data_IF_470712772696
#
_entry.id   IF_470712772696
#
_cell.length_a   1.000
_cell.length_b   1.000
_cell.length_c   1.000
_cell.angle_alpha   90.00
_cell.angle_beta   90.00
_cell.angle_gamma   90.00
#
_symmetry.space_group_name_H-M   'P 1'
#
loop_
_entity.id
_entity.type
_entity.pdbx_description
1 polymer ?
#
# COMPACT_ATOMS: atom_id res chain seq x y z
N UNK A 1 -17.80 -11.45 9.36
CA UNK A 1 -19.05 -11.01 9.10
C UNK A 1 -19.79 -9.81 9.73
N UNK A 2 -19.50 -9.67 10.81
CA UNK A 2 -19.64 -8.57 11.72
C UNK A 2 -18.80 -7.18 10.84
N UNK A 3 -17.35 -7.73 10.92
CA UNK A 3 -16.02 -6.86 10.16
C UNK A 3 -16.67 -6.20 8.84
N UNK A 4 -16.75 -7.54 8.09
CA UNK A 4 -17.01 -7.02 7.00
C UNK A 4 -19.00 -6.34 6.38
N UNK A 5 -19.49 -6.47 6.95
CA UNK A 5 -21.02 -5.80 7.34
C UNK A 5 -20.49 -4.30 7.98
N UNK A 6 -19.94 -3.72 9.06
CA UNK A 6 -19.37 -2.83 9.47
C UNK A 6 -18.53 -1.71 7.96
N UNK A 7 -17.74 -2.51 7.66
CA UNK A 7 -17.15 -1.94 6.31
C UNK A 7 -17.37 -1.69 5.16
N UNK A 8 -19.26 -2.76 5.22
CA UNK A 8 -20.22 -2.10 3.91
C UNK A 8 -20.65 -1.30 4.20
N UNK A 9 -21.24 -0.86 5.61
CA UNK A 9 -21.79 0.22 6.62
C UNK A 9 -21.55 1.39 6.68
N UNK A 10 -20.08 1.54 6.52
CA UNK A 10 -19.18 3.16 6.87
C UNK A 10 -19.15 3.37 5.49
N UNK A 11 -18.17 2.56 4.61
CA UNK A 11 -18.17 2.78 2.93
C UNK A 11 -19.12 3.38 2.76
N UNK A 12 -20.70 2.62 2.70
CA UNK A 12 -21.81 3.43 2.23
C UNK A 12 -22.59 4.60 2.78
N UNK A 13 -22.25 4.82 4.13
CA UNK A 13 -22.70 6.45 5.04
C UNK A 13 -21.58 7.04 4.19
N UNK A 14 -20.18 6.42 4.06
CA UNK A 14 -19.09 7.62 3.34
C UNK A 14 -19.64 8.09 1.87
N UNK A 15 -20.45 7.34 1.00
CA UNK A 15 -20.92 7.68 -0.10
C UNK A 15 -22.32 8.10 0.13
N UNK A 16 -23.21 8.20 1.65
CA UNK A 16 -24.33 8.85 1.41
C UNK A 16 -23.88 10.42 1.97
N UNK A 17 -22.89 10.84 2.73
CA UNK A 17 -22.52 11.38 3.42
C UNK A 17 -22.10 12.57 2.08
N UNK A 18 -21.53 11.94 1.19
CA UNK A 18 -20.97 12.67 0.16
C UNK A 18 -22.36 13.64 -0.89
N UNK A 19 -23.29 12.12 -1.07
CA UNK A 19 -24.50 12.43 -1.62
C UNK A 19 -24.67 13.74 -1.88
N UNK A 20 -24.79 14.04 -0.14
CA UNK A 20 -25.53 15.15 0.67
C UNK A 20 -25.09 16.51 0.54
N UNK A 21 -23.58 16.58 0.18
CA UNK A 21 -22.76 17.71 0.01
C UNK A 21 -21.93 18.37 1.53
N UNK A 22 -21.89 17.23 2.36
CA UNK A 22 -21.21 17.58 3.87
C UNK A 22 -20.01 18.26 4.05
N UNK A 23 -20.07 19.65 4.80
CA UNK A 23 -18.95 19.69 5.00
C UNK A 23 -17.71 19.20 4.68
N UNK A 24 -16.88 19.28 4.36
CA UNK A 24 -15.66 18.48 3.89
C UNK A 24 -14.74 18.25 5.51
N UNK A 25 -15.33 19.20 6.23
CA UNK A 25 -14.01 18.81 7.61
C UNK A 25 -14.64 17.60 8.34
N UNK A 26 -16.77 17.35 7.96
CA UNK A 26 -16.90 16.34 8.90
C UNK A 26 -16.15 14.95 7.96
N UNK A 27 -16.22 14.80 6.78
CA UNK A 27 -15.93 13.70 5.94
C UNK A 27 -14.28 13.69 6.38
N UNK A 28 -13.44 14.44 6.63
CA UNK A 28 -12.12 14.46 7.05
C UNK A 28 -11.96 14.31 8.55
N UNK A 29 -12.73 14.58 9.27
CA UNK A 29 -12.85 14.20 10.40
C UNK A 29 -13.14 12.25 10.48
N UNK A 30 -14.13 12.27 9.83
CA UNK A 30 -14.66 10.12 9.82
C UNK A 30 -13.52 9.98 8.58
N UNK A 31 -12.65 10.54 8.13
CA UNK A 31 -11.83 9.43 7.22
C UNK A 31 -10.50 8.99 7.98
N UNK A 32 -10.03 10.50 8.98
CA UNK A 32 -8.69 9.95 9.65
C UNK A 32 -8.80 9.20 10.87
N UNK A 33 -10.19 9.56 11.64
CA UNK A 33 -11.07 8.52 12.78
C UNK A 33 -11.73 6.87 11.87
N UNK A 34 -11.96 6.81 11.01
CA UNK A 34 -12.38 5.35 10.22
C UNK A 34 -10.78 4.51 10.34
N UNK A 35 -9.83 4.32 9.42
CA UNK A 35 -8.92 3.68 9.98
C UNK A 35 -8.24 3.41 11.36
N UNK A 36 -8.40 4.65 11.80
CA UNK A 36 -7.32 4.57 13.41
C UNK A 36 -8.61 4.28 14.71
N UNK A 37 -10.12 4.21 14.39
CA UNK A 37 -10.67 4.05 15.04
C UNK A 37 -10.91 2.46 14.83
N UNK A 38 -11.43 2.10 13.57
CA UNK A 38 -11.96 0.64 13.41
C UNK A 38 -11.06 -0.39 13.76
N UNK A 39 -10.07 -0.36 13.38
CA UNK A 39 -8.66 -1.19 13.52
C UNK A 39 -8.28 -1.15 15.12
N UNK A 40 -7.74 -0.46 16.36
CA UNK A 40 -8.11 -0.58 17.38
C UNK A 40 -9.04 -1.04 18.05
N UNK A 41 -10.25 -0.94 17.56
CA UNK A 41 -11.83 -1.17 18.19
C UNK A 41 -11.90 -3.33 17.82
N UNK A 42 -11.50 -3.61 16.03
CA UNK A 42 -10.84 -4.57 16.27
C UNK A 42 -9.73 -5.22 16.80
N UNK A 43 -8.39 -4.43 17.58
CA UNK A 43 -7.66 -5.38 18.37
C UNK A 43 -8.16 -4.98 19.75
N UNK A 44 -9.21 -4.40 20.24
CA UNK A 44 -9.96 -4.28 21.37
C UNK A 44 -11.24 -5.25 21.53
N UNK A 45 -11.35 -5.82 20.61
CA UNK A 45 -12.13 -6.57 20.27
C UNK A 45 -11.38 -8.31 20.31
N UNK A 46 -10.54 -8.61 20.10
CA UNK A 46 -9.91 -9.65 20.40
C UNK A 46 -8.26 -9.56 21.22
N UNK A 47 -8.51 -8.82 22.52
CA UNK A 47 -7.81 -8.44 23.59
C UNK A 47 -7.00 -10.29 23.90
N UNK A 48 -7.38 -11.03 23.64
CA UNK A 48 -7.34 -12.97 23.94
C UNK A 48 -5.95 -13.04 23.50
N UNK A 49 -5.28 -12.10 22.25
CA UNK A 49 -4.51 -12.71 21.31
C UNK A 49 -3.20 -11.66 21.33
N UNK A 50 -3.01 -10.92 21.83
CA UNK A 50 -1.93 -10.01 22.21
C UNK A 50 -0.37 -11.05 21.95
N UNK A 51 -0.52 -11.69 22.47
CA UNK A 51 0.25 -13.17 22.53
C UNK A 51 0.88 -13.62 21.38
N UNK A 52 0.09 -13.56 20.19
CA UNK A 52 0.27 -13.85 18.43
C UNK A 52 0.87 -12.69 18.14
N UNK A 53 0.30 -11.75 18.33
CA UNK A 53 1.02 -9.78 17.66
C UNK A 53 2.38 -10.35 18.21
N UNK A 54 3.03 -10.16 19.09
CA UNK A 54 4.22 -10.67 20.35
C UNK A 54 5.17 -11.25 19.56
N UNK A 55 4.52 -12.77 18.85
CA UNK A 55 5.07 -13.64 17.91
C UNK A 55 5.50 -12.97 16.88
N UNK A 56 4.44 -12.63 16.23
CA UNK A 56 4.86 -11.82 15.00
C UNK A 56 6.00 -10.67 14.64
N UNK A 57 5.77 -9.93 15.53
CA UNK A 57 6.79 -8.76 15.71
C UNK A 57 8.08 -9.47 16.21
N UNK A 58 8.41 -10.11 17.07
CA UNK A 58 9.74 -10.22 17.13
C UNK A 58 10.62 -11.11 16.62
N UNK A 59 10.17 -11.85 15.65
CA UNK A 59 11.11 -12.93 14.77
C UNK A 59 11.21 -12.24 13.75
N UNK A 60 11.90 -11.00 13.86
CA UNK A 60 13.17 -10.72 12.24
C UNK A 60 13.41 -11.64 11.63
N UNK A 61 13.16 -11.76 10.38
CA UNK A 61 13.94 -12.58 9.31
C UNK A 61 14.60 -11.70 8.45
N UNK A 62 15.70 -11.79 8.69
CA UNK A 62 16.79 -10.14 7.76
C UNK A 62 16.97 -10.98 6.64
N UNK A 63 17.14 -11.95 6.23
CA UNK A 63 16.95 -12.55 5.10
C UNK A 63 15.75 -12.54 3.76
N UNK A 64 14.60 -12.75 4.74
CA UNK A 64 13.06 -12.45 3.58
C UNK A 64 13.20 -11.07 3.96
N UNK A 65 13.74 -10.27 4.45
CA UNK A 65 13.25 -8.85 4.29
C UNK A 65 14.76 -8.24 3.30
N UNK A 66 15.40 -8.99 2.88
CA UNK A 66 16.64 -8.69 1.72
C UNK A 66 16.32 -8.91 0.63
N UNK A 67 15.55 -10.34 0.63
CA UNK A 67 15.05 -11.20 -0.52
C UNK A 67 14.30 -9.97 -0.90
N UNK A 68 12.90 -9.54 0.17
CA UNK A 68 12.08 -8.48 -0.22
C UNK A 68 12.43 -7.24 -1.08
N UNK A 69 13.55 -6.66 -0.37
CA UNK A 69 14.11 -5.18 -0.72
C UNK A 69 14.50 -5.60 -2.29
N UNK A 70 15.55 -6.54 -2.65
CA UNK A 70 15.83 -6.90 -4.00
C UNK A 70 15.25 -6.87 -5.00
N UNK A 71 13.62 -7.85 -4.69
CA UNK A 71 12.46 -7.73 -5.74
C UNK A 71 11.72 -6.46 -5.67
N UNK A 72 11.90 -5.37 -4.96
CA UNK A 72 11.49 -4.29 -5.15
C UNK A 72 12.55 -3.60 -6.05
N UNK A 73 13.93 -3.94 -5.92
CA UNK A 73 14.76 -2.79 -6.73
C UNK A 73 14.91 -3.51 -8.14
N UNK A 74 15.02 -5.15 -7.85
CA UNK A 74 14.88 -5.32 -9.50
C UNK A 74 13.49 -5.16 -10.27
N UNK A 75 12.18 -5.00 -9.71
CA UNK A 75 11.45 -4.71 -10.19
C UNK A 75 11.35 -2.72 -11.03
N UNK A 76 11.84 -2.22 -10.28
CA UNK A 76 12.39 -0.61 -10.26
C UNK A 76 13.35 -0.68 -11.16
N UNK A 77 14.23 -1.33 -11.13
CA UNK A 77 15.58 -1.13 -12.16
C UNK A 77 15.07 -1.53 -13.56
N UNK A 78 14.22 -2.64 -13.90
CA UNK A 78 13.32 -3.27 -14.89
C UNK A 78 12.71 -2.46 -15.61
N UNK A 79 11.29 -1.96 -14.73
CA UNK A 79 10.74 -0.79 -14.96
C UNK A 79 10.97 0.55 -15.71
N UNK A 80 11.75 1.11 -14.94
CA UNK A 80 11.52 2.64 -14.69
C UNK A 80 13.41 2.25 -16.21
N UNK A 81 14.74 1.17 -15.49
CA UNK A 81 15.71 1.66 -16.73
C UNK A 81 15.17 1.11 -18.10
N UNK A 82 13.79 0.37 -18.44
CA UNK A 82 13.45 0.03 -19.75
C UNK A 82 13.18 0.96 -20.10
N UNK A 83 12.42 2.14 -19.27
CA UNK A 83 11.60 3.42 -19.74
C UNK A 83 12.47 4.40 -20.25
N UNK A 84 13.47 4.55 -19.64
CA UNK A 84 14.88 5.52 -19.53
C UNK A 84 15.27 4.96 -20.99
N UNK A 85 15.96 3.75 -21.08
CA UNK A 85 16.56 3.36 -22.60
C UNK A 85 15.67 3.05 -23.45
N UNK A 86 13.80 2.87 -23.48
CA UNK A 86 13.91 3.33 -25.09
C UNK A 86 12.90 5.04 -25.22
N UNK A 87 13.96 5.59 -24.33
CA UNK A 87 13.34 7.22 -23.77
C UNK A 87 11.80 7.50 -24.09
N UNK A 88 11.83 6.70 -22.95
CA UNK A 88 9.64 7.21 -22.84
C UNK A 88 9.93 7.61 -21.32
N UNK A 89 10.64 7.62 -20.81
CA UNK A 89 11.13 8.06 -19.55
C UNK A 89 12.14 9.01 -18.79
N UNK A 90 12.54 10.64 -18.53
CA UNK A 90 13.07 11.32 -18.33
C UNK A 90 13.38 11.00 -17.31
N UNK A 91 14.80 11.98 -16.64
CA UNK A 91 14.86 12.45 -14.81
C UNK A 91 14.36 13.81 -15.30
N UNK A 92 13.25 13.91 -14.40
CA UNK A 92 13.29 15.56 -14.36
C UNK A 92 13.75 15.98 -13.18
N UNK A 93 13.77 17.29 -13.16
CA UNK A 93 14.42 17.98 -12.12
C UNK A 93 13.13 18.85 -11.48
N UNK A 94 12.60 17.76 -10.56
CA UNK A 94 11.56 18.55 -9.62
C UNK A 94 12.16 20.12 -8.96
N UNK A 95 11.37 20.61 -8.95
CA UNK A 95 12.04 22.08 -8.26
C UNK A 95 12.71 21.64 -6.81
N UNK A 96 11.79 20.73 -6.18
CA UNK A 96 11.88 20.40 -4.65
C UNK A 96 13.24 19.55 -4.84
N UNK A 97 14.00 18.66 -5.78
CA UNK A 97 15.03 18.03 -5.72
C UNK A 97 16.20 18.25 -4.95
N UNK A 98 16.26 19.48 -4.96
CA UNK A 98 17.26 20.02 -3.25
C UNK A 98 17.12 20.23 -2.40
N UNK A 99 15.42 19.80 -1.67
CA UNK A 99 14.86 20.32 -1.02
C UNK A 99 14.58 18.48 -0.17
N UNK A 100 14.33 17.77 -1.04
CA UNK A 100 13.57 16.44 -0.88
C UNK A 100 14.96 15.76 -1.58
N UNK A 101 16.13 15.92 -1.88
CA UNK A 101 16.68 14.82 -2.36
C UNK A 101 17.52 13.52 -1.19
N UNK A 102 18.78 13.84 -0.36
CA UNK A 102 19.12 13.53 0.68
C UNK A 102 18.13 13.30 1.84
N UNK A 103 17.38 14.02 1.50
CA UNK A 103 16.21 14.26 2.58
C UNK A 103 15.29 13.11 2.74
N UNK A 104 14.95 12.62 1.98
CA UNK A 104 13.95 11.82 1.58
C UNK A 104 14.07 9.99 2.06
N UNK A 105 15.58 9.96 1.52
CA UNK A 105 15.76 8.75 2.58
C UNK A 105 15.81 9.08 3.77
N UNK A 106 16.42 10.06 4.35
CA UNK A 106 16.72 10.31 5.69
C UNK A 106 15.23 10.45 6.53
N UNK A 107 14.49 11.08 5.84
CA UNK A 107 12.77 11.04 6.09
C UNK A 107 12.42 9.52 5.79
N UNK A 108 12.31 8.48 5.39
CA UNK A 108 11.61 7.76 5.11
C UNK A 108 11.52 6.47 6.28
N UNK A 109 12.03 6.18 7.20
CA UNK A 109 11.96 5.88 8.70
C UNK A 109 11.40 6.40 9.19
N UNK A 110 11.69 7.92 9.08
CA UNK A 110 10.04 8.49 10.07
C UNK A 110 8.65 8.18 9.19
N UNK A 111 8.66 8.40 8.01
CA UNK A 111 7.72 7.98 7.63
C UNK A 111 7.10 6.60 7.78
N UNK A 112 7.80 6.03 7.92
CA UNK A 112 7.75 4.43 7.67
C UNK A 112 6.81 4.04 8.96
N UNK A 113 7.39 4.43 9.97
CA UNK A 113 7.10 4.56 11.37
C UNK A 113 5.76 5.28 11.63
N UNK A 114 5.73 6.50 10.70
CA UNK A 114 4.42 7.29 10.83
C UNK A 114 3.08 6.08 10.29
N UNK A 115 3.13 5.43 9.46
CA UNK A 115 2.53 4.25 8.88
C UNK A 115 2.48 3.01 9.14
N UNK A 116 3.58 2.92 9.72
CA UNK A 116 3.43 1.58 10.66
C UNK A 116 2.41 1.16 11.65
N UNK A 117 1.34 1.83 12.22
CA UNK A 117 0.19 1.29 12.92
C UNK A 117 -0.76 0.91 12.03
N UNK A 118 -0.81 1.28 10.68
CA UNK A 118 -2.42 1.64 9.93
C UNK A 118 -1.56 0.11 9.28
N UNK A 119 -0.24 0.27 8.88
CA UNK A 119 -0.05 -1.26 8.08
C UNK A 119 -0.04 -2.99 9.11
N UNK A 120 0.65 -2.51 10.50
CA UNK A 120 0.39 -3.71 11.21
C UNK A 120 -0.99 -4.18 11.69
N UNK A 121 -1.92 -3.16 11.66
CA UNK A 121 -3.30 -3.27 11.71
C UNK A 121 -4.20 -4.10 10.56
N UNK A 122 -3.89 -3.67 9.81
CA UNK A 122 -4.30 -4.72 8.46
C UNK A 122 -3.78 -5.88 8.64
N UNK A 123 -2.18 -5.97 8.80
CA UNK A 123 -1.58 -6.96 8.64
C UNK A 123 -1.87 -8.36 9.98
N UNK A 124 -2.39 -7.77 11.39
CA UNK A 124 -2.51 -8.53 12.24
C UNK A 124 -4.59 -8.81 11.89
N UNK A 125 -5.04 -8.29 11.31
CA UNK A 125 -6.39 -8.73 10.94
C UNK A 125 -6.21 -9.97 9.50
N UNK A 126 -5.24 -9.37 8.63
CA UNK A 126 -5.19 -10.90 7.72
C UNK A 126 -5.03 -11.87 8.57
N UNK A 127 -3.60 -11.92 9.11
CA UNK A 127 -2.97 -13.07 9.84
C UNK A 127 -3.67 -13.56 11.12
N UNK A 128 -4.69 -13.45 12.04
CA UNK A 128 -5.39 -13.33 13.09
C UNK A 128 -6.69 -13.88 12.34
N UNK A 129 -7.34 -13.82 11.11
CA UNK A 129 -8.31 -14.01 10.58
C UNK A 129 -8.81 -15.55 9.67
N UNK A 130 -7.22 -15.32 9.03
CA UNK A 130 -6.37 -16.26 8.25
C UNK A 130 -6.25 -17.70 8.93
N UNK A 131 -5.77 -17.31 10.25
CA UNK A 131 -5.24 -19.00 11.56
C UNK A 131 -6.46 -18.74 11.74
N UNK A 132 -7.79 -18.10 12.56
CA UNK A 132 -9.06 -18.62 12.88
C UNK A 132 -10.33 -19.54 12.07
N UNK A 133 -10.11 -18.28 10.65
CA UNK A 133 -11.52 -18.46 9.59
C UNK A 133 -11.20 -19.17 8.51
N UNK A 134 -9.54 -19.39 8.53
CA UNK A 134 -9.55 -19.58 6.99
C UNK A 134 -9.55 -19.31 6.01
N UNK A 135 -9.46 -17.62 6.45
CA UNK A 135 -9.64 -16.75 5.09
C UNK A 135 -8.55 -17.09 3.84
N UNK A 136 -9.29 -17.35 2.63
CA UNK A 136 -8.79 -17.90 1.30
C UNK A 136 -8.77 -16.97 0.76
N UNK A 137 -7.37 -16.80 -0.49
CA UNK A 137 -6.59 -15.15 -0.69
C UNK A 137 -8.08 -14.45 -1.39
N UNK A 138 -8.51 -15.11 -2.27
CA UNK A 138 -10.25 -14.44 -2.28
C UNK A 138 -10.81 -13.22 -1.35
N UNK A 139 -11.27 -13.83 -0.42
CA UNK A 139 -11.96 -13.34 0.82
C UNK A 139 -10.88 -12.56 1.33
N UNK A 140 -9.43 -12.32 1.39
CA UNK A 140 -8.60 -11.37 2.00
C UNK A 140 -8.16 -10.21 0.87
N UNK A 141 -8.21 -10.38 -0.53
CA UNK A 141 -8.26 -9.80 -1.38
C UNK A 141 -9.62 -8.55 -1.77
N UNK A 142 -11.12 -9.58 -1.60
CA UNK A 142 -12.24 -8.33 -1.37
C UNK A 142 -12.46 -7.63 -0.50
N UNK A 143 -11.84 -8.46 0.99
CA UNK A 143 -11.73 -7.53 2.28
C UNK A 143 -11.02 -5.97 2.03
N UNK A 144 -9.98 -6.37 1.21
CA UNK A 144 -9.10 -5.33 1.07
C UNK A 144 -9.29 -4.21 0.20
N UNK A 145 -10.12 -4.84 -0.90
CA UNK A 145 -10.70 -4.16 -1.67
C UNK A 145 -11.82 -3.15 -0.97
N UNK A 146 -12.83 -3.74 -0.14
CA UNK A 146 -13.52 -2.88 0.65
C UNK A 146 -13.07 -1.81 1.42
N UNK A 147 -11.87 -2.20 1.85
CA UNK A 147 -11.19 -2.13 2.92
C UNK A 147 -10.87 -0.26 2.35
N UNK A 148 -10.36 -0.42 1.77
CA UNK A 148 -9.88 0.78 0.57
C UNK A 148 -10.82 1.73 -0.61
N UNK A 149 -11.75 0.98 -1.22
CA UNK A 149 -12.73 1.30 -2.08
C UNK A 149 -13.23 2.66 -1.44
N UNK A 150 -13.15 2.89 0.04
CA UNK A 150 -13.32 4.74 -0.51
C UNK A 150 -12.27 5.68 -0.29
N UNK A 151 -11.17 5.62 -0.75
CA UNK A 151 -10.28 6.42 -1.44
C UNK A 151 -10.30 6.79 -2.95
N UNK A 152 -11.66 5.75 -3.66
CA UNK A 152 -12.01 6.17 -4.75
C UNK A 152 -13.21 6.75 -4.67
N UNK A 153 -13.60 7.24 -3.67
CA UNK A 153 -14.65 8.21 -3.61
C UNK A 153 -14.15 9.89 -3.79
N UNK A 154 -14.73 10.55 -5.12
CA UNK A 154 -13.63 11.23 -5.46
C UNK A 154 -13.85 12.94 -4.90
N UNK A 155 -12.84 13.42 -3.86
CA UNK A 155 -13.42 14.41 -3.30
C UNK A 155 -13.87 15.81 -4.43
N UNK A 156 -13.67 15.71 -5.59
CA UNK A 156 -13.80 16.32 -6.91
C UNK A 156 -14.34 15.72 -7.87
N UNK A 157 -15.32 15.90 -8.34
CA UNK A 157 -15.79 14.78 -9.83
C UNK A 157 -14.74 15.18 -10.99
N UNK A 158 -14.32 16.08 -11.21
CA UNK A 158 -13.13 16.93 -12.10
C UNK A 158 -11.35 15.99 -12.28
N UNK A 159 -11.36 15.63 -11.37
CA UNK A 159 -9.62 15.21 -11.35
C UNK A 159 -9.24 13.98 -11.01
N UNK A 160 -10.13 12.87 -11.74
CA UNK A 160 -9.74 11.35 -11.71
C UNK A 160 -8.32 11.18 -12.62
N UNK A 161 -7.02 11.24 -12.67
CA UNK A 161 -5.87 11.01 -12.78
C UNK A 161 -5.34 10.51 -11.77
N UNK A 162 -4.07 9.58 -11.78
CA UNK A 162 -4.30 8.43 -12.68
C UNK A 162 -4.40 7.03 -12.09
N UNK A 163 -5.19 7.14 -10.94
CA UNK A 163 -5.93 6.01 -10.30
C UNK A 163 -6.64 5.17 -10.90
N UNK A 164 -6.51 4.44 -12.08
CA UNK A 164 -7.46 3.50 -13.08
C UNK A 164 -7.44 2.86 -12.10
N UNK A 165 -9.11 1.91 -11.86
CA UNK A 165 -9.48 1.05 -11.53
C UNK A 165 -8.61 -0.11 -11.11
N UNK A 166 -7.92 -0.42 -12.57
CA UNK A 166 -7.15 -1.56 -12.54
C UNK A 166 -5.78 -0.93 -11.87
N UNK A 167 -5.42 -0.08 -11.66
CA UNK A 167 -3.94 0.15 -10.58
C UNK A 167 -4.33 0.09 -9.41
N UNK A 168 -5.49 0.26 -9.29
CA UNK A 168 -6.19 0.37 -7.41
C UNK A 168 -6.31 -1.28 -7.55
N UNK A 169 -6.87 -2.52 -8.65
CA UNK A 169 -7.21 -3.82 -8.26
C UNK A 169 -5.72 -4.41 -8.32
N UNK A 170 -4.90 -4.08 -8.87
CA UNK A 170 -3.27 -4.10 -8.67
C UNK A 170 -2.35 -3.96 -7.51
N UNK A 171 -2.64 -2.65 -7.33
CA UNK A 171 -1.95 -2.67 -5.56
C UNK A 171 -2.66 -3.40 -4.35
N UNK A 172 -4.06 -3.49 -4.71
CA UNK A 172 -5.13 -4.31 -3.63
C UNK A 172 -4.30 -5.88 -3.42
N UNK A 173 -3.94 -6.15 -4.62
CA UNK A 173 -3.78 -8.04 -5.03
C UNK A 173 -2.95 -7.48 -4.52
N UNK A 174 -1.66 -6.94 -5.15
CA UNK A 174 -0.13 -6.72 -4.58
C UNK A 174 0.29 -6.86 -2.82
N UNK A 175 -0.76 -6.05 -2.22
CA UNK A 175 -1.20 -6.14 -0.57
C UNK A 175 -1.47 -7.33 0.36
N UNK A 176 -2.44 -8.24 -0.43
CA UNK A 176 -3.08 -9.26 -0.27
C UNK A 176 -2.09 -10.27 -0.29
N UNK A 177 -1.19 -10.40 -1.09
CA UNK A 177 -0.10 -11.46 -1.66
C UNK A 177 1.08 -10.95 -0.44
N UNK A 178 1.89 -10.14 -0.29
CA UNK A 178 2.40 -9.83 0.90
C UNK A 178 2.35 -10.06 2.09
N UNK A 179 0.78 -9.48 2.39
CA UNK A 179 0.38 -10.08 4.10
C UNK A 179 -0.02 -11.56 3.91
N UNK A 180 -0.26 -12.11 2.92
CA UNK A 180 -0.75 -13.94 2.96
C UNK A 180 0.60 -14.94 2.96
N UNK A 181 1.96 -14.04 2.22
CA UNK A 181 3.09 -15.12 2.22
C UNK A 181 3.66 -14.75 3.42
N UNK A 182 4.26 -13.52 3.59
CA UNK A 182 4.97 -13.49 4.89
C UNK A 182 3.89 -13.34 6.04
N UNK A 183 4.78 -14.16 7.05
CA UNK A 183 3.77 -14.46 8.92
C UNK A 183 5.00 -13.12 9.58
N UNK A 184 5.96 -12.62 8.93
CA UNK A 184 6.28 -11.53 9.97
C UNK A 184 5.67 -9.75 9.40
N UNK A 185 4.83 -9.31 10.07
CA UNK A 185 4.09 -8.18 10.48
C UNK A 185 5.26 -7.36 9.55
N UNK A 186 6.36 -7.16 10.32
CA UNK A 186 7.45 -5.68 9.81
C UNK A 186 8.09 -5.99 8.57
N UNK A 187 8.40 -6.61 8.12
CA UNK A 187 8.85 -7.14 6.44
C UNK A 187 7.90 -6.94 5.72
N UNK A 188 6.21 -7.20 5.82
CA UNK A 188 4.91 -6.90 5.02
C UNK A 188 5.14 -5.73 5.06
N UNK A 189 4.66 -5.16 6.17
CA UNK A 189 4.86 -3.62 6.55
C UNK A 189 5.82 -2.65 5.34
N UNK A 190 6.98 -3.38 5.95
CA UNK A 190 8.27 -2.50 5.51
C UNK A 190 7.70 -2.66 3.81
N UNK A 191 7.57 -4.03 3.48
CA UNK A 191 7.73 -3.79 1.82
C UNK A 191 6.88 -3.43 1.25
N UNK A 192 5.00 -3.19 1.66
CA UNK A 192 3.53 -2.65 1.11
C UNK A 192 4.32 -0.80 1.14
N UNK A 193 4.95 -0.39 2.50
CA UNK A 193 5.30 1.04 2.56
C UNK A 193 6.28 1.24 1.31
N UNK A 194 7.17 0.67 1.11
CA UNK A 194 8.57 0.63 0.05
C UNK A 194 8.31 0.79 -1.35
N UNK A 195 6.86 -0.32 -1.22
CA UNK A 195 6.27 -0.34 -2.92
C UNK A 195 5.75 0.82 -2.97
N UNK A 196 4.62 1.59 -2.14
CA UNK A 196 4.05 2.76 -2.44
C UNK A 196 5.00 3.50 -2.25
N UNK A 197 6.38 3.95 -1.77
CA UNK A 197 6.72 5.18 -1.41
C UNK A 197 7.64 5.09 -2.58
N UNK A 198 8.47 4.16 -3.10
CA UNK A 198 8.99 4.41 -4.49
C UNK A 198 8.20 4.76 -5.73
N UNK A 199 7.22 4.22 -6.02
CA UNK A 199 6.38 4.58 -6.82
C UNK A 199 5.97 5.83 -6.66
N UNK A 200 5.44 6.75 -5.55
CA UNK A 200 5.31 7.99 -5.40
C UNK A 200 6.17 8.74 -5.97
N UNK A 201 7.27 8.31 -5.14
CA UNK A 201 8.78 9.46 -5.63
C UNK A 201 9.16 9.03 -7.07
N UNK A 202 9.05 8.34 -7.57
CA UNK A 202 9.20 8.29 -8.81
C UNK A 202 8.60 8.26 -10.21
N UNK A 203 6.88 8.29 -9.54
CA UNK A 203 6.44 9.19 -10.92
C UNK A 203 5.49 10.43 -9.85
N UNK A 204 5.45 10.57 -9.16
CA UNK A 204 4.31 11.69 -8.61
C UNK A 204 3.18 11.36 -8.11
N UNK A 205 2.50 12.51 -7.82
CA UNK A 205 1.34 12.36 -7.26
C UNK A 205 0.55 14.12 -7.47
N UNK A 206 -0.76 14.06 -7.29
CA UNK A 206 -1.18 14.94 -7.69
C UNK A 206 -2.35 15.02 -6.11
N UNK A 207 -2.30 13.77 -5.57
CA UNK A 207 -3.30 13.53 -4.73
C UNK A 207 -2.68 13.39 -2.99
N UNK A 208 -3.56 15.48 -2.45
CA UNK A 208 -3.02 15.97 -1.18
C UNK A 208 -2.44 14.74 -0.20
N UNK A 209 -3.51 13.88 -0.11
CA UNK A 209 -3.23 12.65 1.15
C UNK A 209 -2.92 11.88 0.75
N UNK A 210 -2.32 11.27 -0.55
CA UNK A 210 -1.19 10.52 -0.78
C UNK A 210 0.07 11.11 -0.65
N UNK A 211 0.43 12.20 -0.56
CA UNK A 211 1.56 12.91 -0.71
C UNK A 211 1.96 13.47 0.74
N UNK A 212 0.88 13.78 1.65
CA UNK A 212 0.50 14.03 3.26
C UNK A 212 1.21 13.12 3.83
N UNK A 213 0.76 11.62 3.55
CA UNK A 213 0.79 10.28 4.10
C UNK A 213 2.17 9.63 3.88
N UNK A 214 2.89 9.85 2.96
CA UNK A 214 3.90 9.23 2.13
C UNK A 214 5.04 9.99 2.35
N UNK A 215 5.00 11.93 2.24
CA UNK A 215 5.96 12.27 2.15
C UNK A 215 6.06 13.60 2.85
N UNK A 216 4.84 13.29 4.06
CA UNK A 216 4.77 14.43 5.38
C UNK A 216 4.73 15.67 4.83
N UNK A 217 4.90 15.90 3.98
CA UNK A 217 5.06 17.48 3.70
C UNK A 217 4.00 18.52 3.05
N UNK A 218 3.49 19.33 3.49
CA UNK A 218 2.55 20.05 2.99
C UNK A 218 2.81 20.48 1.38
N UNK A 219 3.07 19.75 -0.08
CA UNK A 219 2.94 20.11 -0.54
C UNK A 219 1.42 19.45 -1.42
N UNK A 220 0.75 20.30 -2.68
CA UNK A 220 -0.30 20.59 -3.17
C UNK A 220 -0.08 19.21 -4.11
N UNK A 221 0.86 19.15 -4.70
CA UNK A 221 1.32 18.21 -6.17
C UNK A 221 2.81 17.43 -5.72
N UNK A 222 2.82 16.56 -6.39
CA UNK A 222 4.63 16.25 -6.54
C UNK A 222 4.52 15.72 -7.79
N UNK A 223 5.84 15.80 -8.41
CA UNK A 223 5.91 15.89 -9.82
C UNK A 223 7.17 14.62 -9.80
N UNK A 224 7.87 13.75 -9.02
CA UNK A 224 8.21 12.88 -9.18
C UNK A 224 9.82 13.02 -9.70
N UNK A 225 10.40 12.01 -9.71
CA UNK A 225 12.03 12.21 -10.52
C UNK A 225 11.94 12.05 -11.68
N UNK A 226 10.87 11.09 -12.40
CA UNK A 226 11.09 10.81 -13.70
C UNK A 226 9.70 11.51 -14.46
N UNK A 227 9.66 11.91 -15.42
CA UNK A 227 9.15 12.53 -16.59
C UNK A 227 8.64 11.77 -17.37
N UNK A 228 7.49 11.37 -17.79
CA UNK A 228 7.06 10.14 -18.39
C UNK A 228 6.36 10.95 -19.57
N UNK A 229 6.55 9.94 -21.16
CA UNK A 229 5.35 10.25 -22.26
C UNK A 229 4.19 10.09 -21.95
N UNK A 230 3.20 11.04 -22.42
CA UNK A 230 1.55 11.07 -22.14
C UNK A 230 1.22 9.88 -22.15
N UNK A 231 1.56 8.98 -23.61
CA UNK A 231 0.95 7.64 -23.67
C UNK A 231 1.18 6.60 -22.93
N UNK A 232 2.34 6.49 -21.68
CA UNK A 232 2.65 5.93 -21.10
C UNK A 232 1.91 5.90 -19.23
N UNK A 233 2.30 7.33 -18.84
CA UNK A 233 1.77 7.34 -17.48
C UNK A 233 0.62 6.81 -16.97
N UNK A 234 -0.14 6.69 -17.62
CA UNK A 234 -1.14 5.47 -17.42
C UNK A 234 -1.11 3.90 -17.37
N UNK A 235 -0.04 3.82 -17.79
CA UNK A 235 0.21 2.14 -17.43
C UNK A 235 1.42 1.77 -16.69
N UNK A 236 2.52 2.97 -16.48
CA UNK A 236 3.69 2.69 -15.64
C UNK A 236 3.18 2.11 -13.95
N UNK A 237 2.11 2.72 -13.37
CA UNK A 237 1.44 2.03 -12.13
C UNK A 237 1.33 0.66 -12.05
N UNK A 238 0.35 0.17 -13.31
CA UNK A 238 -0.12 -0.70 -13.98
C UNK A 238 1.34 -1.88 -13.97
N UNK A 239 2.04 -1.56 -14.40
CA UNK A 239 3.63 -2.18 -15.02
C UNK A 239 4.47 -2.29 -14.12
N UNK A 240 4.82 -1.97 -13.43
CA UNK A 240 4.94 -1.84 -12.21
C UNK A 240 4.66 -2.78 -10.37
N UNK A 241 3.63 -1.92 -10.28
CA UNK A 241 2.62 -3.85 -9.96
C UNK A 241 2.45 -5.08 -10.35
N UNK A 242 1.93 -5.05 -11.77
CA UNK A 242 1.95 -6.34 -12.31
C UNK A 242 3.15 -7.04 -12.38
N UNK A 243 4.37 -6.81 -12.97
CA UNK A 243 5.89 -7.29 -12.39
C UNK A 243 6.33 -7.40 -10.84
N UNK A 244 5.75 -6.72 -10.35
CA UNK A 244 6.23 -7.11 -8.34
C UNK A 244 5.39 -8.32 -8.34
N UNK A 245 3.78 -8.22 -8.37
CA UNK A 245 3.29 -9.47 -8.70
C UNK A 245 3.67 -10.92 -9.08
N UNK A 246 4.56 -10.53 -10.26
CA UNK A 246 4.88 -11.83 -10.61
C UNK A 246 6.25 -12.41 -10.00
N UNK A 247 6.99 -11.30 -9.38
CA UNK A 247 8.24 -11.54 -8.90
C UNK A 247 7.49 -12.15 -7.43
N UNK A 248 7.03 -11.61 -6.14
CA UNK A 248 6.63 -12.03 -5.45
C UNK A 248 5.89 -13.52 -5.76
N UNK A 249 5.16 -13.90 -6.81
CA UNK A 249 4.27 -14.99 -7.02
C UNK A 249 5.34 -16.21 -7.14
N UNK A 250 6.66 -15.70 -8.09
CA UNK A 250 7.60 -16.56 -8.24
C UNK A 250 8.34 -16.98 -6.40
N UNK A 251 8.91 -15.85 -6.36
CA UNK A 251 9.43 -16.47 -4.98
C UNK A 251 8.50 -17.04 -4.09
N UNK A 252 8.04 -16.99 -3.72
CA UNK A 252 6.73 -17.55 -3.22
C UNK A 252 6.41 -19.45 -3.54
N UNK A 253 6.25 -19.18 -4.85
CA UNK A 253 6.58 -20.89 -5.63
C UNK A 253 7.58 -21.67 -5.04
N UNK A 254 8.52 -20.31 -5.33
CA UNK A 254 10.17 -21.05 -5.20
C UNK A 254 10.23 -21.91 -3.60
N UNK A 255 9.89 -20.35 -2.84
CA UNK A 255 10.17 -20.95 -1.18
C UNK A 255 9.02 -22.25 -0.83
N UNK A 256 8.26 -22.48 -1.34
CA UNK A 256 7.10 -22.99 -1.08
C UNK A 256 7.62 -24.96 -1.36
N UNK A 257 8.52 -24.53 -2.40
CA UNK A 257 8.80 -26.06 -2.82
C UNK A 257 10.29 -26.34 -2.04
N UNK A 258 11.00 -25.37 -1.74
CA UNK A 258 11.94 -25.87 -1.11
C UNK A 258 11.72 -26.61 0.45
N UNK A 259 10.63 -25.86 1.15
CA UNK A 259 10.09 -26.29 2.35
C UNK A 259 9.59 -27.57 2.20
N UNK A 260 9.04 -28.08 1.15
CA UNK A 260 8.75 -29.50 0.82
C UNK A 260 9.73 -30.52 0.67
N UNK A 261 10.70 -29.93 -0.17
CA UNK A 261 11.92 -30.95 -0.16
C UNK A 261 12.56 -30.93 0.88
N UNK A 262 12.70 -30.33 1.98
CA UNK A 262 13.57 -30.90 3.31
C UNK A 262 12.70 -31.70 4.69
N UNK A 263 11.30 -31.36 4.22
CA UNK A 263 10.57 -32.83 4.98
C UNK A 263 10.16 -33.67 4.48
#
# INVERSE_FOLDING_TARGET
MILLLSLIFINGLGYLLRYYDLDRFIIILGFRFHLSLILPFILFLFEKKFHLIKKQIKNINWREIINQLSMLLISSILIFGSLILIKKADFSDPDFFYELGLSSLIDMPVYFIWNLPQLFMIGIVIHNDREKYKFSFPIIFLFLLLLFAYEFIPMNKEKLLPFNIYNYAAYVLFIALVFIQHKNLYASALTVFLFIWILVLLTGSTNISVIKNIIAKNFDEWEGFLEFSKIIVNYISLGFSGLMIILFSIYFFVTRTRIKANE
#
